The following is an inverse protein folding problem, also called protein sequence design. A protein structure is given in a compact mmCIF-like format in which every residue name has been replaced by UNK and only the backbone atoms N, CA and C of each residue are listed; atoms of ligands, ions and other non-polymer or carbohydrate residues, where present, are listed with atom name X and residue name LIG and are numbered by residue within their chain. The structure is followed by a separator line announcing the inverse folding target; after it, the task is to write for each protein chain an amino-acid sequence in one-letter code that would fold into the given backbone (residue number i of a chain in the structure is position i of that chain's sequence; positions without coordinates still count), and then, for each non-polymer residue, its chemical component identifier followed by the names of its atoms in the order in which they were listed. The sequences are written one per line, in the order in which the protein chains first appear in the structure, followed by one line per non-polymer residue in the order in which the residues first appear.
data_IF_697610157436
#
_entry.id   IF_697610157436
#
_cell.length_a   1.000
_cell.length_b   1.000
_cell.length_c   1.000
_cell.angle_alpha   90.00
_cell.angle_beta   90.00
_cell.angle_gamma   90.00
#
_symmetry.space_group_name_H-M   'P 1'
#
loop_
_entity.id
_entity.type
_entity.pdbx_description
1 polymer ?
#
# COMPACT_ATOMS: atom_id res chain seq x y z
N UNK A 1 81.72 -23.32 -48.51
CA UNK A 1 81.52 -23.99 -47.59
C UNK A 1 81.45 -23.24 -46.47
N UNK A 2 80.20 -23.65 -45.63
CA UNK A 2 80.07 -22.18 -45.31
C UNK A 2 79.37 -22.30 -43.84
N UNK A 3 79.68 -20.85 -42.96
CA UNK A 3 78.66 -20.53 -42.05
C UNK A 3 78.80 -18.62 -41.58
N UNK A 4 78.14 -17.96 -41.44
CA UNK A 4 76.92 -17.07 -41.34
C UNK A 4 77.03 -16.35 -40.31
N UNK A 5 76.94 -15.50 -40.49
CA UNK A 5 77.02 -13.70 -39.60
C UNK A 5 75.78 -14.43 -38.66
N UNK A 6 75.49 -13.85 -37.91
CA UNK A 6 74.29 -14.24 -36.33
C UNK A 6 73.87 -12.44 -37.00
N UNK A 7 72.29 -12.20 -37.31
CA UNK A 7 71.47 -10.94 -37.69
C UNK A 7 71.06 -10.59 -36.01
N UNK A 8 70.91 -9.83 -36.19
CA UNK A 8 69.95 -8.80 -34.61
C UNK A 8 68.21 -9.54 -34.99
N UNK A 9 67.54 -9.50 -33.95
CA UNK A 9 66.19 -9.47 -33.95
C UNK A 9 66.01 -8.60 -33.22
N UNK A 10 64.60 -7.77 -33.27
CA UNK A 10 64.41 -6.80 -33.15
C UNK A 10 62.97 -6.71 -31.65
N UNK A 11 63.24 -6.16 -30.63
CA UNK A 11 62.02 -5.56 -29.98
C UNK A 11 60.75 -6.18 -29.62
N UNK A 12 60.50 -7.10 -28.52
CA UNK A 12 59.22 -7.51 -27.84
C UNK A 12 58.30 -5.93 -27.93
N UNK A 13 57.37 -6.00 -28.96
CA UNK A 13 56.18 -5.06 -28.65
C UNK A 13 55.64 -5.29 -27.46
N UNK A 14 55.57 -4.22 -26.68
CA UNK A 14 54.58 -3.98 -25.42
C UNK A 14 53.46 -3.65 -25.95
N UNK A 15 52.23 -5.11 -26.29
CA UNK A 15 51.07 -4.82 -26.35
C UNK A 15 50.61 -4.10 -25.10
N UNK A 16 50.14 -2.40 -25.35
CA UNK A 16 49.24 -1.74 -24.85
C UNK A 16 48.14 -2.53 -24.97
N UNK A 17 47.21 -2.74 -23.65
CA UNK A 17 46.24 -2.95 -23.59
C UNK A 17 45.71 -1.59 -23.15
N UNK A 18 44.86 -0.77 -24.41
CA UNK A 18 44.21 0.18 -24.17
C UNK A 18 42.91 -0.67 -23.53
N UNK A 19 42.83 -0.47 -22.07
CA UNK A 19 41.91 -0.15 -21.77
C UNK A 19 40.76 0.84 -22.39
N UNK A 20 39.75 0.45 -22.67
CA UNK A 20 38.59 0.97 -23.41
C UNK A 20 37.81 1.59 -22.10
N UNK A 21 39.21 2.84 -21.72
CA UNK A 21 37.93 3.63 -20.79
C UNK A 21 36.63 3.92 -21.17
N UNK A 22 35.90 4.16 -20.29
CA UNK A 22 34.42 3.86 -21.01
C UNK A 22 34.23 5.13 -20.98
N UNK A 23 33.05 5.83 -21.58
CA UNK A 23 32.89 7.14 -21.73
C UNK A 23 32.34 7.71 -20.73
N UNK A 24 32.40 8.48 -20.01
CA UNK A 24 31.80 9.45 -18.66
C UNK A 24 30.74 9.55 -18.84
N UNK A 25 30.32 9.87 -17.25
CA UNK A 25 28.70 10.15 -16.73
C UNK A 25 29.06 11.70 -17.29
N UNK A 26 28.06 12.29 -18.20
CA UNK A 26 28.34 13.92 -17.92
C UNK A 26 27.05 14.38 -18.32
N UNK A 27 26.54 15.58 -17.74
CA UNK A 27 25.26 15.90 -17.70
C UNK A 27 25.04 16.88 -19.36
N UNK A 28 23.94 16.48 -20.10
CA UNK A 28 23.99 17.07 -21.50
C UNK A 28 24.28 18.56 -21.12
N UNK A 29 24.95 19.34 -22.07
CA UNK A 29 25.52 20.64 -22.19
C UNK A 29 24.32 21.18 -22.78
N UNK A 30 23.63 21.08 -23.48
CA UNK A 30 21.97 21.28 -23.44
C UNK A 30 21.11 22.10 -22.12
N UNK A 31 21.38 21.55 -21.37
CA UNK A 31 20.95 21.63 -20.29
C UNK A 31 21.44 23.36 -19.71
N UNK A 32 22.35 23.89 -20.32
CA UNK A 32 22.93 25.11 -19.50
C UNK A 32 23.16 26.14 -20.73
N UNK A 33 22.42 26.01 -22.10
CA UNK A 33 22.31 26.33 -23.24
C UNK A 33 20.77 27.50 -23.00
N UNK A 34 20.77 28.63 -22.74
CA UNK A 34 19.20 29.17 -22.41
C UNK A 34 18.67 29.13 -23.79
N UNK A 35 19.12 28.80 -25.14
CA UNK A 35 18.78 28.83 -26.06
C UNK A 35 17.92 27.32 -26.36
N UNK A 36 18.72 26.32 -25.92
CA UNK A 36 17.84 24.73 -26.10
C UNK A 36 17.32 24.01 -24.59
N UNK A 37 17.25 25.06 -23.66
CA UNK A 37 16.42 24.86 -22.67
C UNK A 37 15.69 24.61 -22.55
N UNK A 38 14.77 25.12 -23.53
CA UNK A 38 13.07 25.17 -24.10
C UNK A 38 12.89 24.03 -24.73
N UNK A 39 13.50 22.81 -25.27
CA UNK A 39 13.29 22.18 -25.98
C UNK A 39 13.18 20.18 -25.27
N UNK A 40 14.11 20.10 -24.56
CA UNK A 40 14.69 19.78 -23.55
C UNK A 40 14.30 19.53 -22.02
N UNK A 41 14.10 20.40 -21.61
CA UNK A 41 13.81 20.58 -20.04
C UNK A 41 12.25 21.14 -20.31
N UNK A 42 11.16 20.64 -19.31
CA UNK A 42 9.69 21.12 -19.51
C UNK A 42 9.29 21.39 -17.66
N UNK A 43 9.54 22.67 -17.14
CA UNK A 43 8.92 22.85 -16.25
C UNK A 43 7.39 23.53 -16.57
N UNK A 44 6.82 22.69 -15.31
CA UNK A 44 5.30 23.11 -15.12
C UNK A 44 4.90 23.19 -13.89
N UNK A 45 4.09 24.01 -12.95
CA UNK A 45 3.80 24.50 -11.65
C UNK A 45 2.73 23.43 -11.32
N UNK A 46 1.54 23.22 -12.43
CA UNK A 46 0.35 22.32 -12.08
C UNK A 46 0.17 20.65 -12.33
N UNK A 47 0.20 20.05 -11.00
CA UNK A 47 -0.26 20.40 -9.99
C UNK A 47 -0.19 21.31 -8.98
N UNK A 48 1.92 21.03 -8.90
CA UNK A 48 2.55 21.30 -8.36
C UNK A 48 3.61 21.36 -8.90
N UNK A 49 4.82 22.32 -8.78
CA UNK A 49 5.88 22.58 -9.95
C UNK A 49 6.66 21.16 -9.44
N UNK A 50 6.88 20.64 -11.10
CA UNK A 50 7.51 19.27 -11.29
C UNK A 50 8.67 19.86 -12.56
N UNK A 51 9.58 19.38 -12.82
CA UNK A 51 10.30 19.47 -13.95
C UNK A 51 11.03 17.74 -14.55
N UNK A 52 10.73 18.29 -15.87
CA UNK A 52 11.32 16.56 -16.78
C UNK A 52 12.15 17.36 -17.78
N UNK A 53 13.48 16.66 -17.44
CA UNK A 53 14.51 16.50 -18.41
C UNK A 53 14.79 15.57 -19.47
N UNK A 54 14.80 15.68 -20.90
CA UNK A 54 15.24 14.64 -21.78
C UNK A 54 16.30 14.88 -21.95
N UNK A 55 16.68 13.73 -22.34
CA UNK A 55 18.43 13.30 -22.52
C UNK A 55 18.94 14.09 -21.54
N UNK A 56 18.82 13.56 -20.21
CA UNK A 56 19.91 14.12 -19.25
C UNK A 56 21.21 13.90 -19.36
N UNK A 57 21.29 12.75 -19.71
CA UNK A 57 23.36 12.54 -19.84
C UNK A 57 23.38 12.14 -21.24
N UNK A 58 24.72 12.21 -21.76
CA UNK A 58 25.23 13.35 -22.90
C UNK A 58 25.39 11.97 -23.44
N UNK A 59 26.18 10.71 -22.82
CA UNK A 59 26.82 9.61 -23.76
C UNK A 59 25.52 8.60 -23.60
N UNK A 60 24.45 8.16 -24.83
CA UNK A 60 23.77 6.80 -24.85
C UNK A 60 24.77 5.40 -24.57
N UNK A 61 25.98 5.37 -25.26
CA UNK A 61 26.92 4.29 -24.78
C UNK A 61 27.18 4.18 -22.95
N UNK A 62 27.60 5.21 -22.03
CA UNK A 62 27.17 5.23 -20.72
C UNK A 62 25.92 4.64 -19.90
N UNK A 63 24.74 5.51 -20.52
CA UNK A 63 23.52 4.83 -20.54
C UNK A 63 23.13 3.61 -20.32
N UNK A 64 23.92 3.03 -21.65
CA UNK A 64 23.62 2.04 -21.90
C UNK A 64 24.44 0.86 -21.08
N UNK A 65 25.73 0.83 -20.90
CA UNK A 65 26.28 0.21 -19.62
C UNK A 65 25.69 0.55 -18.09
N UNK A 66 25.19 1.62 -17.98
CA UNK A 66 24.66 1.66 -16.93
C UNK A 66 23.39 0.95 -16.45
N UNK A 67 22.73 0.80 -17.15
CA UNK A 67 21.51 0.18 -17.10
C UNK A 67 21.90 -1.28 -17.36
N UNK A 68 22.95 -2.04 -17.58
CA UNK A 68 23.25 -3.11 -18.05
C UNK A 68 23.96 -3.50 -16.65
N UNK A 69 24.70 -2.41 -16.32
CA UNK A 69 25.18 -2.77 -14.41
C UNK A 69 24.05 -2.85 -13.74
N UNK A 70 23.22 -1.57 -13.82
CA UNK A 70 21.66 -1.94 -12.88
C UNK A 70 20.73 -3.17 -12.94
N UNK A 71 20.46 -3.61 -14.27
CA UNK A 71 19.88 -5.33 -14.29
C UNK A 71 21.07 -6.24 -13.57
N UNK A 72 22.35 -6.10 -13.38
CA UNK A 72 22.62 -7.14 -12.70
C UNK A 72 22.72 -7.56 -11.38
N UNK A 73 22.66 -5.72 -10.63
CA UNK A 73 22.28 -6.13 -9.23
C UNK A 73 21.21 -6.97 -8.94
N UNK A 74 21.32 -7.48 -7.38
CA UNK A 74 20.02 -8.50 -6.62
C UNK A 74 18.76 -7.65 -6.46
N UNK A 75 17.45 -7.96 -6.65
CA UNK A 75 16.56 -7.26 -6.33
C UNK A 75 15.51 -7.82 -5.13
N UNK A 76 15.05 -7.21 -4.65
CA UNK A 76 14.78 -7.95 -3.34
C UNK A 76 13.02 -7.60 -3.86
N UNK A 77 11.88 -8.41 -3.84
CA UNK A 77 10.54 -8.06 -3.93
C UNK A 77 9.70 -7.01 -2.87
N UNK A 78 9.25 -5.88 -2.99
CA UNK A 78 8.53 -5.28 -1.81
C UNK A 78 7.25 -5.05 -2.15
N UNK A 79 6.43 -5.73 -0.97
CA UNK A 79 4.99 -5.81 -1.30
C UNK A 79 3.99 -5.15 0.21
N UNK A 80 3.69 -4.41 0.15
CA UNK A 80 2.84 -3.52 1.13
C UNK A 80 1.42 -3.46 1.16
N UNK A 81 0.80 -2.22 1.48
CA UNK A 81 -0.73 -1.67 1.34
C UNK A 81 -0.09 -0.94 0.14
N UNK A 82 0.86 0.05 0.34
CA UNK A 82 1.05 1.22 -0.58
C UNK A 82 1.60 0.47 -2.28
N UNK A 83 2.42 -0.34 -1.78
CA UNK A 83 3.33 -0.76 -3.15
C UNK A 83 3.22 -2.39 -3.51
N UNK A 84 3.49 -2.67 -4.55
CA UNK A 84 3.98 -4.14 -4.97
C UNK A 84 5.32 -3.53 -6.02
N UNK A 85 6.53 -3.78 -6.01
CA UNK A 85 8.00 -3.90 -7.11
C UNK A 85 8.79 -4.67 -6.50
N UNK A 86 9.89 -4.56 -7.02
CA UNK A 86 11.26 -4.77 -6.85
C UNK A 86 12.32 -3.63 -6.82
N UNK A 87 12.94 -4.14 -5.89
CA UNK A 87 13.72 -2.80 -5.37
C UNK A 87 15.18 -3.47 -5.10
N UNK A 88 16.36 -2.48 -5.98
CA UNK A 88 17.84 -3.19 -5.40
C UNK A 88 17.93 -2.92 -4.00
N UNK A 89 19.26 -3.43 -3.32
CA UNK A 89 19.80 -2.70 -1.93
C UNK A 89 20.09 -1.18 -2.26
N UNK A 90 20.51 -0.44 -1.41
CA UNK A 90 20.93 1.37 -1.69
C UNK A 90 22.38 1.34 -2.77
N UNK A 91 22.06 2.48 -3.00
CA UNK A 91 23.09 2.30 -3.93
C UNK A 91 24.58 3.43 -3.52
N UNK A 92 23.77 4.15 -2.28
CA UNK A 92 25.16 5.16 -1.61
C UNK A 92 26.34 4.46 -1.89
N UNK A 93 27.18 3.37 -1.19
CA UNK A 93 28.45 2.69 -1.03
C UNK A 93 28.63 1.77 -2.42
N UNK A 94 27.83 1.62 -3.29
CA UNK A 94 28.08 1.11 -4.73
C UNK A 94 29.55 1.18 -5.25
N UNK A 95 30.45 0.24 -5.76
CA UNK A 95 31.65 0.63 -6.07
C UNK A 95 31.80 0.49 -7.91
N UNK A 96 31.04 -0.24 -8.44
CA UNK A 96 30.35 -0.19 -9.71
C UNK A 96 31.15 1.11 -10.72
N UNK A 97 31.27 1.28 -11.43
CA UNK A 97 32.41 1.83 -12.58
C UNK A 97 30.76 2.78 -12.56
N UNK A 98 29.73 3.01 -13.43
CA UNK A 98 28.71 3.66 -13.98
C UNK A 98 27.81 4.35 -12.43
N UNK A 99 27.84 3.48 -11.90
CA UNK A 99 26.83 3.50 -10.91
C UNK A 99 27.18 4.57 -10.06
N UNK A 100 28.78 4.47 -9.56
CA UNK A 100 29.66 5.42 -8.96
C UNK A 100 29.86 6.64 -9.89
N UNK A 101 29.64 6.50 -11.05
CA UNK A 101 29.96 8.16 -11.37
C UNK A 101 28.47 8.56 -11.87
N UNK A 102 27.56 7.69 -12.06
CA UNK A 102 26.12 8.49 -11.89
C UNK A 102 25.83 9.28 -10.89
N UNK A 103 25.90 8.64 -9.29
CA UNK A 103 26.07 9.11 -8.23
C UNK A 103 26.74 10.25 -7.97
N UNK A 104 28.00 10.57 -8.72
CA UNK A 104 28.74 11.73 -8.64
C UNK A 104 28.32 12.68 -9.49
N UNK A 105 27.38 12.45 -10.39
CA UNK A 105 26.74 13.39 -11.41
C UNK A 105 24.98 13.58 -10.36
N UNK A 106 24.39 12.90 -10.12
CA UNK A 106 23.34 13.08 -9.43
C UNK A 106 23.80 14.40 -8.19
N UNK A 107 24.37 13.78 -7.18
CA UNK A 107 24.66 14.33 -5.96
C UNK A 107 25.82 15.40 -5.73
N UNK A 108 26.61 15.44 -6.84
CA UNK A 108 27.45 16.67 -6.82
C UNK A 108 27.02 17.93 -8.26
N UNK A 109 27.12 17.41 -9.06
CA UNK A 109 27.20 18.45 -10.44
C UNK A 109 25.95 19.00 -10.20
N UNK A 110 24.45 18.17 -10.54
CA UNK A 110 23.34 18.50 -10.62
C UNK A 110 22.48 18.97 -9.04
N UNK A 111 23.13 17.95 -8.17
CA UNK A 111 22.58 18.68 -6.94
C UNK A 111 23.00 20.33 -6.64
N UNK A 112 24.17 20.66 -7.29
CA UNK A 112 25.06 22.00 -6.97
C UNK A 112 23.58 23.15 -7.65
N UNK A 113 23.10 22.64 -8.73
CA UNK A 113 22.69 23.76 -10.18
C UNK A 113 21.27 23.33 -8.82
N UNK A 114 21.08 22.11 -8.45
CA UNK A 114 19.33 21.98 -8.37
C UNK A 114 19.31 22.99 -7.23
N UNK A 115 20.13 23.47 -5.77
CA UNK A 115 20.28 24.30 -4.77
C UNK A 115 20.52 25.89 -5.12
N UNK A 116 21.00 26.07 -6.44
CA UNK A 116 21.07 27.24 -6.91
C UNK A 116 19.93 27.39 -7.74
N UNK A 117 18.90 27.00 -8.20
CA UNK A 117 17.60 27.25 -8.90
C UNK A 117 16.84 27.21 -7.68
N UNK A 118 16.67 26.35 -6.80
CA UNK A 118 15.43 26.40 -5.55
C UNK A 118 16.12 27.38 -4.54
N UNK A 119 17.19 27.56 -4.58
CA UNK A 119 17.58 28.95 -3.70
C UNK A 119 17.55 28.14 -2.18
N UNK A 120 17.60 27.20 -2.08
CA UNK A 120 17.82 26.24 -0.85
C UNK A 120 19.20 25.02 -0.56
N UNK A 121 19.37 25.14 0.57
CA UNK A 121 20.89 23.92 0.52
C UNK A 121 20.41 23.13 0.62
N UNK A 122 20.75 22.07 -0.28
CA UNK A 122 20.82 20.64 -0.33
C UNK A 122 21.64 19.84 0.27
N UNK A 123 21.41 19.06 0.93
CA UNK A 123 22.90 18.34 1.81
C UNK A 123 23.33 17.42 1.02
N UNK A 124 24.66 16.87 0.98
CA UNK A 124 25.38 15.78 0.22
C UNK A 124 24.84 14.37 0.42
N UNK A 125 23.97 14.56 1.26
CA UNK A 125 23.69 12.60 1.73
C UNK A 125 23.18 12.16 0.63
N UNK A 126 23.52 11.07 -0.03
CA UNK A 126 23.58 10.08 -1.04
C UNK A 126 21.99 9.38 -0.52
N UNK A 127 21.09 9.10 -1.20
CA UNK A 127 19.96 8.82 -0.78
C UNK A 127 19.64 8.14 -2.27
N UNK A 128 19.70 7.03 -3.05
CA UNK A 128 19.05 6.25 -3.92
C UNK A 128 19.00 4.85 -4.06
N UNK A 129 18.35 4.32 -5.23
CA UNK A 129 17.92 3.24 -5.00
C UNK A 129 17.54 2.64 -6.87
N UNK A 130 17.27 1.60 -6.96
CA UNK A 130 17.13 1.04 -8.30
C UNK A 130 16.17 0.73 -7.76
N UNK A 131 14.78 0.69 -8.91
CA UNK A 131 13.87 0.00 -8.80
C UNK A 131 13.10 -0.71 -9.98
N UNK A 132 12.57 -2.11 -9.98
CA UNK A 132 12.15 -2.19 -11.24
C UNK A 132 10.79 -2.53 -10.84
N UNK A 133 9.73 -2.09 -11.97
CA UNK A 133 8.37 -2.39 -12.00
C UNK A 133 8.16 -4.09 -13.34
N UNK A 134 7.51 -4.33 -13.21
CA UNK A 134 6.96 -5.68 -13.94
C UNK A 134 5.55 -5.83 -13.84
N UNK A 135 5.28 -6.51 -14.68
CA UNK A 135 3.79 -6.86 -15.10
C UNK A 135 2.92 -7.18 -13.86
N UNK A 136 1.63 -6.05 -13.43
CA UNK A 136 1.51 -5.80 -11.98
C UNK A 136 2.14 -4.88 -10.95
N UNK A 137 3.06 -4.75 -11.21
CA UNK A 137 3.31 -4.15 -10.58
C UNK A 137 3.15 -2.53 -9.89
N UNK A 138 3.24 -1.81 -8.93
CA UNK A 138 2.31 -0.67 -8.59
C UNK A 138 3.17 -0.08 -7.82
N UNK A 139 3.06 1.58 -7.24
CA UNK A 139 3.27 2.47 -6.23
C UNK A 139 2.09 3.28 -6.21
N UNK A 140 1.14 3.08 -5.17
CA UNK A 140 -0.36 4.10 -5.10
C UNK A 140 0.49 5.47 -4.77
N UNK A 141 -0.74 6.22 -4.41
CA UNK A 141 -0.67 7.44 -3.76
C UNK A 141 -0.42 7.93 -3.27
N UNK A 142 0.94 8.29 -2.84
CA UNK A 142 1.83 9.28 -1.98
C UNK A 142 2.43 10.49 -1.56
N UNK A 143 2.81 11.40 -1.23
CA UNK A 143 3.60 12.33 -1.17
C UNK A 143 4.73 12.61 -1.07
N UNK A 144 5.34 11.46 -1.22
CA UNK A 144 6.66 11.16 -0.75
C UNK A 144 7.36 11.57 0.27
N UNK A 145 6.76 12.70 1.26
CA UNK A 145 7.08 12.74 3.18
C UNK A 145 7.51 11.45 3.85
N UNK A 146 8.87 12.47 4.56
CA UNK A 146 9.60 12.07 5.20
C UNK A 146 10.71 13.52 5.64
N UNK A 147 11.10 13.34 6.86
CA UNK A 147 12.08 14.44 7.65
C UNK A 147 12.81 14.21 6.88
N UNK A 148 13.71 15.32 6.44
CA UNK A 148 14.77 15.41 5.24
C UNK A 148 14.65 15.63 4.14
N UNK A 149 13.60 14.69 3.08
CA UNK A 149 13.59 14.76 2.12
C UNK A 149 13.14 15.80 0.68
N UNK A 150 13.80 17.09 0.41
CA UNK A 150 13.34 18.25 -0.21
C UNK A 150 12.95 17.88 -1.61
N UNK A 151 13.83 17.14 -2.48
CA UNK A 151 13.54 17.02 -3.70
C UNK A 151 13.28 15.57 -3.82
N UNK A 152 12.44 15.06 -4.70
CA UNK A 152 12.43 13.62 -5.51
C UNK A 152 13.03 13.69 -6.96
N UNK A 153 13.61 12.29 -7.35
CA UNK A 153 13.98 12.73 -8.64
C UNK A 153 13.88 10.65 -8.84
N UNK A 154 13.83 11.00 -10.75
CA UNK A 154 13.51 9.50 -11.08
C UNK A 154 14.33 9.72 -12.30
N UNK A 155 14.91 9.19 -12.94
CA UNK A 155 15.65 8.59 -13.86
C UNK A 155 15.35 7.43 -14.30
N UNK A 156 14.63 7.62 -15.57
CA UNK A 156 14.18 6.38 -16.50
C UNK A 156 15.13 5.75 -17.06
N UNK A 157 15.47 4.31 -17.33
CA UNK A 157 15.94 3.86 -18.26
C UNK A 157 15.40 2.66 -18.99
N UNK A 158 14.34 2.97 -19.30
CA UNK A 158 13.70 1.96 -19.59
C UNK A 158 13.27 1.42 -21.64
N UNK A 159 13.00 0.55 -21.70
CA UNK A 159 12.89 0.40 -23.52
C UNK A 159 11.94 1.51 -24.24
N UNK A 160 11.77 1.14 -25.19
CA UNK A 160 10.58 2.18 -25.36
C UNK A 160 9.15 1.94 -25.13
N UNK A 161 8.38 3.03 -24.33
CA UNK A 161 7.27 2.79 -24.02
C UNK A 161 6.41 3.60 -24.53
N UNK A 162 5.27 2.87 -24.30
CA UNK A 162 3.72 3.57 -24.49
C UNK A 162 2.44 3.43 -23.72
N UNK A 163 1.56 4.37 -23.68
CA UNK A 163 0.25 4.60 -22.73
C UNK A 163 -0.11 2.75 -22.01
N UNK A 164 -0.67 1.96 -23.19
CA UNK A 164 -0.65 0.76 -23.23
C UNK A 164 0.03 0.35 -21.95
N UNK A 165 1.40 0.30 -21.75
CA UNK A 165 2.42 -0.38 -20.85
C UNK A 165 2.06 0.19 -19.86
N UNK A 166 1.30 0.67 -19.47
CA UNK A 166 1.08 1.37 -18.19
C UNK A 166 2.68 1.84 -17.69
N UNK A 167 2.19 2.01 -15.80
CA UNK A 167 3.81 2.61 -15.39
C UNK A 167 3.82 3.95 -15.13
N UNK A 168 2.91 4.75 -15.99
CA UNK A 168 3.04 6.51 -15.62
C UNK A 168 3.12 7.51 -14.61
N UNK A 169 4.12 7.75 -14.43
CA UNK A 169 4.29 8.90 -12.87
C UNK A 169 2.79 9.64 -13.10
N UNK A 170 1.83 9.45 -12.66
CA UNK A 170 0.44 10.55 -12.20
C UNK A 170 0.93 11.16 -11.12
N UNK A 171 -0.11 12.17 -11.06
CA UNK A 171 0.27 13.89 -10.18
C UNK A 171 -1.02 14.25 -10.30
N UNK A 172 -1.28 14.48 -8.83
CA UNK A 172 -2.75 14.47 -8.61
C UNK A 172 -3.13 15.73 -8.12
N UNK A 173 -3.99 16.63 -8.65
CA UNK A 173 -4.70 17.62 -7.75
C UNK A 173 -5.38 17.39 -6.46
N UNK A 174 -5.32 18.52 -5.76
CA UNK A 174 -5.67 18.44 -4.02
C UNK A 174 -7.06 19.33 -4.15
N UNK A 175 -7.49 19.16 -2.80
CA UNK A 175 -8.88 19.59 -2.38
C UNK A 175 -8.53 21.07 -1.46
N UNK A 176 -9.44 21.40 -1.03
CA UNK A 176 -9.23 22.68 0.03
C UNK A 176 -8.45 22.15 1.40
N UNK A 177 -8.44 21.00 1.59
CA UNK A 177 -7.73 20.14 2.55
C UNK A 177 -6.27 19.62 2.99
N UNK A 178 -5.73 19.92 1.24
CA UNK A 178 -5.10 19.74 1.18
C UNK A 178 -5.21 18.08 1.09
N UNK A 179 -5.49 17.52 0.20
CA UNK A 179 -5.98 15.81 0.10
C UNK A 179 -6.31 15.75 -1.34
N UNK A 180 -5.67 14.33 -1.93
CA UNK A 180 -5.09 14.32 -3.14
C UNK A 180 -6.85 13.91 -3.96
N UNK A 181 -7.21 14.40 -5.15
CA UNK A 181 -8.89 14.19 -5.30
C UNK A 181 -8.53 13.58 -6.80
N UNK A 182 -8.12 13.81 -7.50
CA UNK A 182 -7.62 12.63 -8.99
C UNK A 182 -6.26 13.13 -9.50
N UNK A 183 -5.83 12.15 -10.43
CA UNK A 183 -4.89 12.23 -11.42
C UNK A 183 -4.98 13.39 -12.84
N UNK A 184 -4.63 14.21 -12.78
CA UNK A 184 -4.51 15.23 -13.91
C UNK A 184 -3.53 15.48 -14.93
N UNK A 185 -2.18 14.69 -14.21
CA UNK A 185 -0.91 14.24 -15.59
C UNK A 185 -0.86 13.18 -15.09
N UNK A 186 0.04 12.66 -16.77
CA UNK A 186 0.64 11.38 -16.36
C UNK A 186 1.87 11.54 -16.84
N UNK A 187 2.88 11.22 -16.75
CA UNK A 187 4.11 11.40 -17.38
C UNK A 187 4.57 10.32 -17.78
N UNK A 188 5.04 9.49 -19.44
CA UNK A 188 4.95 8.44 -19.43
C UNK A 188 6.56 8.86 -19.24
N UNK A 189 6.75 7.21 -18.58
CA UNK A 189 8.58 7.44 -18.55
C UNK A 189 9.38 7.09 -19.69
N UNK A 190 10.60 7.92 -20.50
CA UNK A 190 11.30 7.57 -21.81
C UNK A 190 12.85 7.57 -20.88
N UNK A 191 13.45 6.70 -22.27
CA UNK A 191 14.72 6.38 -22.23
C UNK A 191 15.52 7.93 -21.88
N UNK A 192 16.53 7.41 -20.92
CA UNK A 192 17.43 8.99 -20.27
C UNK A 192 16.72 10.02 -19.76
N UNK A 193 15.41 10.16 -19.63
CA UNK A 193 14.87 11.55 -18.65
C UNK A 193 15.05 11.12 -17.46
N UNK A 194 15.10 12.54 -16.41
CA UNK A 194 15.22 12.41 -15.45
C UNK A 194 14.08 13.17 -14.64
N UNK A 195 12.91 13.06 -13.81
CA UNK A 195 11.79 14.10 -13.56
C UNK A 195 12.30 13.96 -12.30
N UNK A 196 12.19 15.24 -11.74
CA UNK A 196 12.24 15.89 -10.56
C UNK A 196 10.97 16.73 -9.87
N UNK A 197 10.70 16.62 -8.56
CA UNK A 197 9.80 17.44 -8.06
C UNK A 197 10.29 18.14 -6.63
N UNK A 198 9.45 19.22 -5.99
CA UNK A 198 9.83 19.56 -4.77
C UNK A 198 8.68 18.36 -3.80
N UNK A 199 9.17 18.00 -2.48
CA UNK A 199 8.41 17.08 -1.82
C UNK A 199 7.60 18.21 -0.65
N UNK A 200 6.84 18.31 -0.76
CA UNK A 200 5.38 19.11 -0.46
C UNK A 200 4.39 18.50 0.30
N UNK A 201 3.37 18.77 1.02
CA UNK A 201 2.07 18.60 1.37
C UNK A 201 1.41 18.22 0.66
N UNK A 202 1.43 18.78 -0.76
CA UNK A 202 0.37 18.56 -1.66
C UNK A 202 1.42 18.07 -3.17
N UNK A 203 2.18 17.46 -2.70
CA UNK A 203 3.24 16.27 -3.94
C UNK A 203 2.19 15.26 -3.81
N UNK A 204 1.29 14.89 -4.19
CA UNK A 204 0.82 13.52 -4.19
C UNK A 204 0.68 13.32 -5.79
N UNK A 205 1.45 11.82 -5.79
CA UNK A 205 1.57 11.06 -6.56
C UNK A 205 1.34 9.81 -6.65
N UNK A 206 1.81 9.05 -8.02
CA UNK A 206 1.34 7.50 -7.88
C UNK A 206 2.91 6.89 -9.21
N UNK A 207 3.14 5.74 -9.17
CA UNK A 207 3.54 4.67 -10.37
C UNK A 207 1.67 3.95 -10.16
N UNK A 208 1.76 4.32 -11.95
CA UNK A 208 0.28 3.73 -12.54
C UNK A 208 1.43 2.29 -12.97
N UNK A 209 0.00 1.10 -12.40
CA UNK A 209 0.00 -0.40 -12.50
C UNK A 209 1.12 -0.30 -14.07
N UNK A 210 2.12 -1.30 -14.05
CA UNK A 210 2.56 -1.87 -15.31
C UNK A 210 1.72 -3.15 -15.70
N UNK A 211 1.39 -2.32 -17.19
CA UNK A 211 0.22 -3.39 -17.75
C UNK A 211 1.10 -4.17 -19.09
N UNK A 212 2.36 -4.31 -19.12
CA UNK A 212 3.09 -4.81 -20.08
C UNK A 212 3.22 -6.66 -19.44
N UNK A 213 3.36 -7.49 -20.23
CA UNK A 213 3.91 -8.94 -19.58
C UNK A 213 5.33 -8.66 -19.95
N UNK A 214 5.70 -8.07 -21.13
CA UNK A 214 7.15 -7.98 -21.61
C UNK A 214 8.30 -7.46 -21.39
N UNK A 215 7.76 -5.94 -20.63
CA UNK A 215 8.50 -5.31 -20.90
C UNK A 215 9.05 -4.44 -19.37
N UNK A 216 10.07 -4.35 -18.72
CA UNK A 216 10.75 -4.01 -17.50
C UNK A 216 10.97 -2.26 -17.62
N UNK A 217 10.17 -1.57 -16.34
CA UNK A 217 10.32 -0.26 -16.06
C UNK A 217 11.40 0.08 -15.34
N UNK A 218 12.67 -0.12 -15.62
CA UNK A 218 13.81 0.63 -14.66
C UNK A 218 14.43 2.20 -14.56
N UNK A 219 14.03 2.13 -13.30
CA UNK A 219 14.33 3.35 -12.93
C UNK A 219 15.78 3.42 -11.32
N UNK A 220 16.34 5.06 -11.94
CA UNK A 220 17.02 5.57 -10.87
C UNK A 220 15.90 5.93 -9.96
N UNK A 221 16.04 6.03 -8.74
CA UNK A 221 15.02 6.86 -7.42
C UNK A 221 16.06 7.00 -6.87
N UNK A 222 15.34 8.65 -5.91
CA UNK A 222 15.58 8.69 -4.69
C UNK A 222 15.35 10.70 -4.14
N UNK A 223 16.43 11.02 -3.31
CA UNK A 223 15.73 11.91 -3.08
C UNK A 223 17.06 12.80 -2.62
N UNK A 224 17.13 14.38 -3.09
CA UNK A 224 17.90 15.39 -2.18
C UNK A 224 17.45 15.40 -1.37
N UNK A 225 18.03 15.70 0.04
CA UNK A 225 17.99 16.18 1.43
C UNK A 225 18.19 17.41 2.12
N UNK A 226 17.20 18.25 2.53
CA UNK A 226 17.48 19.52 2.64
C UNK A 226 16.95 20.11 3.87
N UNK A 227 16.54 21.16 4.08
CA UNK A 227 15.75 21.98 5.59
C UNK A 227 14.14 21.63 4.83
N UNK A 228 13.44 20.54 5.35
CA UNK A 228 11.83 20.30 5.81
C UNK A 228 11.17 21.68 5.79
N UNK A 229 10.02 21.41 4.44
CA UNK A 229 9.10 22.28 4.64
C UNK A 229 8.47 22.25 5.30
N UNK A 230 7.37 23.56 6.03
CA UNK A 230 6.03 23.08 7.16
C UNK A 230 5.05 22.28 6.55
N UNK A 231 4.87 21.35 7.27
CA UNK A 231 3.42 21.13 7.11
C UNK A 231 2.56 21.47 7.71
N UNK A 232 0.91 21.81 7.19
CA UNK A 232 0.05 22.04 8.13
C UNK A 232 -0.53 20.78 9.39
N UNK A 233 -1.39 20.86 9.85
CA UNK A 233 -1.68 19.92 10.54
C UNK A 233 -2.76 18.92 10.29
N UNK A 234 -2.83 17.40 10.47
CA UNK A 234 -3.24 16.66 9.94
C UNK A 234 -4.59 16.77 9.43
N UNK A 235 -4.75 16.58 8.84
CA UNK A 235 -6.35 16.99 8.21
C UNK A 235 -6.91 15.63 9.02
N UNK A 236 -8.45 15.56 9.86
CA UNK A 236 -8.97 14.32 10.52
C UNK A 236 -10.21 14.42 10.11
N UNK A 237 -10.42 13.07 9.24
CA UNK A 237 -11.69 13.15 8.37
C UNK A 237 -12.63 13.12 9.44
N UNK A 238 -14.10 13.28 9.34
CA UNK A 238 -15.28 13.25 10.12
C UNK A 238 -15.57 11.87 9.65
N UNK A 239 -15.84 11.69 11.61
CA UNK A 239 -16.19 9.96 12.22
C UNK A 239 -17.81 9.26 11.30
N UNK A 240 -17.22 8.30 10.68
CA UNK A 240 -18.36 7.48 10.23
C UNK A 240 -19.53 7.57 11.33
N UNK A 241 -20.83 7.85 11.05
CA UNK A 241 -21.95 7.43 11.91
C UNK A 241 -22.21 5.93 12.42
N UNK A 242 -22.35 5.92 13.68
CA UNK A 242 -22.58 4.37 13.98
C UNK A 242 -24.08 4.04 14.80
N UNK A 243 -24.37 2.90 14.73
CA UNK A 243 -25.79 2.58 14.69
C UNK A 243 -26.23 1.82 15.60
N UNK A 244 -26.82 1.63 16.83
CA UNK A 244 -27.51 0.37 17.62
C UNK A 244 -28.68 -0.86 16.26
N UNK A 245 -28.17 -1.83 17.30
CA UNK A 245 -28.80 -3.14 16.38
C UNK A 245 -30.50 -1.92 16.11
N UNK A 246 -31.48 -3.28 14.73
CA UNK A 246 -32.46 -2.62 13.98
C UNK A 246 -33.18 -3.80 15.05
N UNK A 247 -34.49 -3.53 15.84
CA UNK A 247 -35.51 -4.54 16.38
C UNK A 247 -36.36 -4.94 15.45
N UNK A 248 -36.34 -6.45 15.09
CA UNK A 248 -36.61 -7.44 14.10
C UNK A 248 -36.34 -8.59 15.18
N UNK A 249 -37.56 -9.65 14.42
CA UNK A 249 -37.70 -10.79 15.02
C UNK A 249 -36.28 -11.54 14.71
N UNK A 250 -36.30 -12.62 15.34
CA UNK A 250 -35.17 -14.39 15.13
C UNK A 250 -35.99 -14.73 13.90
N UNK A 251 -36.67 -14.81 13.04
CA UNK A 251 -37.56 -15.54 12.19
C UNK A 251 -36.57 -15.21 10.95
N UNK A 252 -35.84 -14.12 11.00
CA UNK A 252 -34.58 -13.76 10.39
C UNK A 252 -33.52 -14.73 10.10
N UNK A 253 -32.95 -15.19 11.17
CA UNK A 253 -32.33 -16.03 11.05
C UNK A 253 -31.88 -17.12 10.56
N UNK A 254 -33.48 -17.90 10.56
CA UNK A 254 -33.65 -19.31 10.08
C UNK A 254 -34.10 -19.11 8.48
N UNK A 255 -34.45 -17.63 8.11
CA UNK A 255 -34.77 -17.41 6.58
C UNK A 255 -33.26 -17.41 5.92
N UNK A 256 -31.93 -16.94 6.88
CA UNK A 256 -31.27 -16.38 5.65
C UNK A 256 -29.71 -17.49 6.35
N UNK A 257 -29.41 -17.76 7.52
CA UNK A 257 -28.26 -18.01 8.18
C UNK A 257 -28.64 -19.89 7.70
N UNK A 258 -27.32 -20.46 7.06
CA UNK A 258 -27.46 -21.73 7.11
C UNK A 258 -27.74 -22.34 8.50
N UNK A 259 -28.90 -23.40 8.54
CA UNK A 259 -28.89 -24.23 9.88
C UNK A 259 -28.14 -24.39 10.76
N UNK A 260 -26.61 -25.20 10.46
CA UNK A 260 -25.91 -25.23 11.56
C UNK A 260 -25.07 -24.33 12.16
N UNK A 261 -25.10 -22.89 11.73
CA UNK A 261 -24.61 -22.32 12.19
C UNK A 261 -25.50 -21.73 13.61
N UNK A 262 -26.90 -22.04 13.68
CA UNK A 262 -27.81 -21.99 14.79
C UNK A 262 -27.67 -23.08 15.41
N UNK A 263 -27.04 -24.13 15.56
CA UNK A 263 -27.09 -25.53 16.26
C UNK A 263 -26.40 -24.85 17.68
N UNK A 264 -26.56 -24.78 19.17
CA UNK A 264 -25.88 -23.99 20.21
C UNK A 264 -23.93 -24.99 20.20
N UNK A 265 -24.59 -26.14 20.03
CA UNK A 265 -23.28 -27.14 20.02
C UNK A 265 -22.07 -26.73 18.86
N UNK A 266 -22.78 -26.29 17.64
CA UNK A 266 -21.86 -25.86 16.79
C UNK A 266 -21.17 -24.36 17.00
N UNK A 267 -22.17 -23.65 17.48
CA UNK A 267 -22.08 -21.89 17.72
C UNK A 267 -20.88 -22.36 18.76
N UNK A 268 -21.17 -23.27 20.01
CA UNK A 268 -20.00 -23.08 20.96
C UNK A 268 -18.40 -24.09 21.15
N UNK A 269 -18.10 -24.68 19.71
CA UNK A 269 -16.83 -25.04 19.02
C UNK A 269 -16.44 -23.69 17.99
N UNK A 270 -17.31 -22.76 17.16
CA UNK A 270 -16.95 -21.58 16.83
C UNK A 270 -16.45 -20.83 17.59
N UNK A 271 -17.01 -20.55 18.56
CA UNK A 271 -16.11 -20.02 19.54
C UNK A 271 -15.14 -20.57 20.47
N UNK A 272 -14.59 -21.18 20.85
CA UNK A 272 -13.49 -21.99 21.00
C UNK A 272 -12.49 -21.89 20.24
N UNK A 273 -12.62 -21.56 18.86
CA UNK A 273 -11.76 -21.76 17.74
C UNK A 273 -11.82 -20.48 17.70
N UNK A 274 -12.70 -19.34 18.02
CA UNK A 274 -12.24 -17.91 17.52
C UNK A 274 -11.53 -16.95 19.07
N UNK A 275 -11.68 -17.73 20.22
CA UNK A 275 -11.28 -17.02 21.52
C UNK A 275 -9.97 -18.04 21.35
N UNK A 276 -9.53 -19.02 20.80
CA UNK A 276 -8.06 -19.10 20.52
C UNK A 276 -7.23 -18.56 19.43
N UNK A 277 -7.86 -18.05 18.45
CA UNK A 277 -7.44 -17.98 17.33
C UNK A 277 -7.72 -16.20 17.35
N UNK A 278 -8.49 -15.85 17.58
CA UNK A 278 -9.19 -14.54 17.37
C UNK A 278 -9.84 -13.79 15.89
N UNK A 279 -9.85 -15.12 15.13
CA UNK A 279 -10.70 -14.99 13.75
C UNK A 279 -11.19 -16.23 13.48
N UNK A 280 -12.09 -16.50 12.53
CA UNK A 280 -12.87 -17.21 11.92
C UNK A 280 -13.34 -17.19 10.38
N UNK A 281 -13.55 -17.92 9.91
CA UNK A 281 -13.75 -17.98 8.61
C UNK A 281 -15.21 -19.24 8.31
N UNK A 282 -16.32 -18.61 8.07
CA UNK A 282 -17.69 -19.55 8.02
C UNK A 282 -18.21 -19.54 6.65
N UNK A 283 -17.77 -20.78 6.21
CA UNK A 283 -17.92 -21.13 4.86
C UNK A 283 -19.57 -21.59 4.52
N UNK A 284 -20.10 -21.02 3.59
CA UNK A 284 -21.44 -21.41 2.99
C UNK A 284 -22.62 -20.92 4.23
N UNK A 285 -22.17 -19.63 5.00
CA UNK A 285 -23.33 -19.01 5.85
C UNK A 285 -24.16 -18.74 5.76
N UNK A 286 -24.69 -18.37 4.00
CA UNK A 286 -26.24 -18.03 3.77
C UNK A 286 -26.84 -19.55 2.64
N UNK A 287 -27.75 -19.72 3.42
CA UNK A 287 -28.50 -20.68 2.86
C UNK A 287 -29.60 -20.43 1.57
N UNK A 288 -29.59 -18.99 0.99
CA UNK A 288 -30.35 -18.49 0.38
C UNK A 288 -29.29 -18.59 -1.50
N UNK A 289 -30.33 -18.84 -2.20
CA UNK A 289 -29.16 -18.58 -3.76
C UNK A 289 -29.37 -17.26 -3.77
N UNK A 290 -28.48 -16.75 -4.06
CA UNK A 290 -27.81 -15.27 -4.54
C UNK A 290 -28.22 -14.31 -5.22
N UNK A 291 -28.70 -15.65 -6.57
CA UNK A 291 -28.17 -15.09 -8.22
C UNK A 291 -29.74 -14.18 -8.57
N UNK A 292 -30.59 -14.12 -7.66
CA UNK A 292 -31.06 -12.09 -7.89
C UNK A 292 -31.42 -10.96 -6.61
N UNK A 293 -30.38 -9.95 -7.33
CA UNK A 293 -29.92 -8.56 -6.75
C UNK A 293 -31.19 -7.80 -7.00
N UNK A 294 -32.05 -7.43 -6.22
CA UNK A 294 -32.08 -5.93 -5.42
C UNK A 294 -32.94 -6.12 -4.13
N UNK A 295 -33.93 -7.12 -3.97
CA UNK A 295 -34.67 -6.80 -2.67
C UNK A 295 -33.66 -7.97 -1.63
N UNK A 296 -32.89 -8.64 -2.04
CA UNK A 296 -31.72 -9.69 -0.80
C UNK A 296 -30.78 -9.18 -0.37
N UNK A 297 -30.65 -7.77 -1.01
CA UNK A 297 -29.31 -7.20 -0.34
C UNK A 297 -29.79 -5.98 0.58
N UNK A 298 -31.17 -5.53 0.49
CA UNK A 298 -31.76 -5.15 1.70
C UNK A 298 -31.73 -5.80 2.44
N UNK A 299 -32.61 -6.80 2.64
CA UNK A 299 -32.78 -8.29 3.43
C UNK A 299 -31.79 -8.62 4.49
N UNK A 300 -30.48 -8.72 3.60
CA UNK A 300 -29.03 -8.87 4.03
C UNK A 300 -28.54 -7.85 4.62
N UNK A 301 -28.19 -6.86 4.34
CA UNK A 301 -28.22 -5.92 4.99
C UNK A 301 -28.99 -5.77 6.70
N UNK A 302 -30.52 -5.75 5.98
CA UNK A 302 -31.49 -5.44 7.46
C UNK A 302 -30.35 -7.01 8.69
N UNK A 303 -30.68 -8.00 8.17
CA UNK A 303 -29.59 -9.29 9.04
C UNK A 303 -29.00 -9.06 9.50
N UNK A 304 -27.78 -8.90 9.05
CA UNK A 304 -26.22 -8.13 9.38
C UNK A 304 -26.71 -7.25 10.22
N UNK A 305 -27.68 -6.46 10.36
CA UNK A 305 -27.91 -4.92 11.58
C UNK A 305 -29.07 -5.51 12.39
N UNK A 306 -29.53 -6.48 12.61
CA UNK A 306 -30.49 -6.88 13.33
C UNK A 306 -30.16 -7.27 14.68
N UNK A 307 -31.23 -7.13 15.88
CA UNK A 307 -30.72 -7.42 17.01
C UNK A 307 -30.38 -8.73 17.46
N UNK A 308 -30.91 -9.74 16.49
CA UNK A 308 -31.15 -11.28 16.51
C UNK A 308 -29.17 -11.70 16.44
N UNK A 309 -29.03 -11.30 14.85
CA UNK A 309 -27.36 -10.72 14.54
C UNK A 309 -26.53 -10.34 15.41
N UNK A 310 -26.64 -9.98 16.62
CA UNK A 310 -25.85 -8.98 17.75
C UNK A 310 -25.81 -9.91 18.58
N UNK A 311 -26.82 -10.66 18.57
CA UNK A 311 -26.85 -11.89 19.77
C UNK A 311 -26.28 -13.32 19.01
N UNK A 312 -26.25 -13.30 17.60
CA UNK A 312 -25.38 -14.43 17.35
C UNK A 312 -23.77 -14.25 16.91
N UNK A 313 -23.57 -13.25 16.68
CA UNK A 313 -22.27 -12.85 17.11
C UNK A 313 -21.76 -13.35 18.41
N UNK A 314 -22.36 -12.28 19.31
CA UNK A 314 -21.67 -12.71 20.74
C UNK A 314 -21.74 -13.93 21.07
N UNK A 315 -22.65 -15.00 20.89
CA UNK A 315 -22.63 -16.12 21.07
C UNK A 315 -21.19 -16.83 20.08
N UNK A 316 -21.06 -16.49 18.79
CA UNK A 316 -19.80 -16.89 18.27
C UNK A 316 -18.59 -16.80 18.81
N UNK A 317 -18.33 -15.18 19.09
CA UNK A 317 -16.98 -14.74 19.52
C UNK A 317 -16.90 -14.69 20.97
N UNK A 318 -17.95 -14.42 21.75
CA UNK A 318 -17.90 -14.23 23.14
C UNK A 318 -17.73 -13.13 23.48
N UNK A 319 -18.30 -11.66 22.56
CA UNK A 319 -17.81 -10.38 22.54
C UNK A 319 -19.58 -10.27 23.49
N UNK A 320 -19.41 -9.08 24.27
CA UNK A 320 -20.44 -8.46 24.53
C UNK A 320 -21.13 -7.53 24.03
N UNK A 321 -21.80 -8.03 22.04
CA UNK A 321 -22.51 -7.33 21.34
C UNK A 321 -23.93 -7.11 21.69
N UNK A 322 -24.46 -7.77 22.35
CA UNK A 322 -26.04 -7.78 22.91
C UNK A 322 -26.10 -7.97 24.64
N UNK A 323 -27.11 -7.04 25.77
CA UNK A 323 -27.53 -7.19 26.59
C UNK A 323 -27.84 -7.91 27.15
N UNK A 324 -28.09 -9.48 26.63
CA UNK A 324 -28.46 -10.20 26.70
C UNK A 324 -27.58 -11.33 27.00
N UNK A 325 -26.43 -11.37 26.22
CA UNK A 325 -24.90 -11.57 26.42
C UNK A 325 -24.24 -10.92 27.18
N UNK A 326 -23.66 -11.91 28.33
CA UNK A 326 -22.71 -11.79 29.34
C UNK A 326 -22.48 -12.81 30.10
N UNK A 327 -21.74 -13.13 31.52
CA UNK A 327 -21.26 -14.08 31.87
C UNK A 327 -22.42 -13.97 33.18
N UNK A 328 -23.35 -15.15 33.42
CA UNK A 328 -23.85 -15.72 34.87
C UNK A 328 -23.29 -15.25 35.67
N UNK A 329 -21.88 -14.92 36.06
CA UNK A 329 -20.89 -15.07 37.33
C UNK A 329 -21.30 -13.58 37.45
N UNK A 330 -21.67 -12.51 37.44
CA UNK A 330 -22.02 -11.25 38.12
C UNK A 330 -23.43 -10.98 39.22
N UNK A 331 -24.04 -12.19 38.85
CA UNK A 331 -25.20 -12.56 39.79
C UNK A 331 -25.52 -13.26 40.89
N UNK A 332 -24.56 -13.61 41.37
CA UNK A 332 -24.12 -14.48 42.77
C UNK A 332 -23.63 -14.04 44.28
N UNK A 333 -24.06 -12.42 44.61
CA UNK A 333 -23.65 -12.29 45.48
C UNK A 333 -23.91 -10.75 46.15
N UNK A 334 -25.39 -11.28 45.89
CA UNK A 334 -26.31 -10.36 46.72
C UNK A 334 -27.44 -11.23 47.60
N UNK A 335 -26.53 -11.87 48.61
CA UNK A 335 -27.29 -11.93 49.70
C UNK A 335 -26.15 -12.63 51.14
N UNK A 336 -26.72 -11.20 52.15
CA UNK A 336 -26.61 -11.51 53.56
C UNK A 336 -25.49 -11.37 54.21
N UNK A 337 -24.93 -10.21 54.72
CA UNK A 337 -25.44 -10.05 56.50
C UNK A 337 -25.35 -8.52 57.08
N UNK A 338 -26.32 -8.13 57.65
CA UNK A 338 -26.74 -6.87 58.67
C UNK A 338 -25.24 -7.03 59.44
N UNK A 339 -24.80 -5.83 59.43
CA UNK A 339 -24.62 -4.98 61.17
C UNK A 339 -23.01 -5.85 61.95
N UNK A 340 -21.84 -4.98 61.86
CA UNK A 340 -21.31 -4.77 63.24
C UNK A 340 -20.21 -3.91 62.82
N UNK A 341 -20.24 -2.46 63.52
CA UNK A 341 -19.27 -1.55 63.86
C UNK A 341 -17.49 -1.58 63.49
N UNK A 342 -16.63 -0.83 62.53
CA UNK A 342 -15.58 0.06 63.18
C UNK A 342 -14.59 -0.35 63.31
N UNK A 343 -13.25 0.23 62.24
CA UNK A 343 -11.86 1.12 62.08
C UNK A 343 -11.39 0.73 61.10
N UNK A 344 -10.82 2.02 60.63
CA UNK A 344 -9.85 2.27 60.12
C UNK A 344 -9.27 1.82 58.97
N UNK A 345 -8.73 3.09 57.87
CA UNK A 345 -7.86 3.34 57.08
C UNK A 345 -7.84 2.03 56.04
N UNK A 346 -8.14 3.06 54.48
CA UNK A 346 -7.20 2.75 53.33
C UNK A 346 -7.71 3.48 52.43
N UNK A 347 -7.38 3.97 51.47
CA UNK A 347 -7.94 5.13 50.37
C UNK A 347 -8.09 4.03 49.08
N UNK A 348 -9.08 3.43 48.66
CA UNK A 348 -10.11 2.41 48.09
C UNK A 348 -9.89 3.22 46.45
N UNK A 349 -8.70 3.52 45.69
CA UNK A 349 -9.23 3.96 44.17
C UNK A 349 -10.30 3.04 43.80
N UNK A 350 -11.35 3.32 43.72
CA UNK A 350 -12.74 2.92 42.53
C UNK A 350 -12.42 3.64 41.74
N UNK A 351 -12.06 2.27 40.54
CA UNK A 351 -11.87 2.27 39.32
C UNK A 351 -13.57 2.22 38.93
N UNK A 352 -13.48 3.92 38.59
CA UNK A 352 -15.33 4.08 37.81
C UNK A 352 -15.76 2.97 36.59
N UNK A 353 -15.95 2.12 36.75
CA UNK A 353 -16.66 1.26 36.01
C UNK A 353 -17.32 2.56 34.58
N UNK A 354 -15.97 2.63 33.69
CA UNK A 354 -16.58 3.40 32.73
C UNK A 354 -17.96 2.92 32.06
N UNK A 355 -19.28 3.18 32.45
CA UNK A 355 -20.36 2.69 31.32
C UNK A 355 -19.42 2.66 29.41
N UNK A 356 -19.58 1.11 29.09
CA UNK A 356 -19.65 1.18 28.03
C UNK A 356 -21.00 1.80 27.49
N UNK A 357 -21.10 2.31 25.86
CA UNK A 357 -21.71 2.67 25.49
C UNK A 357 -23.04 1.62 25.00
N UNK A 358 -24.54 1.46 24.42
CA UNK A 358 -25.16 0.79 23.92
C UNK A 358 -24.06 -0.40 22.31
N UNK A 359 -24.02 -1.79 22.37
CA UNK A 359 -23.30 -1.97 21.02
C UNK A 359 -24.12 -1.31 19.94
N UNK A 360 -23.13 -0.87 18.98
CA UNK A 360 -22.90 -0.73 17.50
C UNK A 360 -22.46 -1.32 16.59
N UNK A 361 -23.16 -0.78 15.53
CA UNK A 361 -21.90 -1.50 14.26
C UNK A 361 -22.09 -0.51 12.62
N UNK A 362 -21.85 -0.22 12.19
CA UNK A 362 -20.98 0.36 10.92
C UNK A 362 -20.99 -0.54 9.55
N UNK A 363 -21.65 -0.50 8.86
CA UNK A 363 -21.60 -1.75 7.48
C UNK A 363 -21.61 -0.49 6.30
N UNK A 364 -21.15 -1.43 5.38
CA UNK A 364 -21.11 -0.71 3.86
C UNK A 364 -21.41 -2.25 3.10
N UNK A 365 -22.16 -1.96 1.94
CA UNK A 365 -22.05 -3.01 0.85
C UNK A 365 -20.79 -2.16 -0.31
N UNK A 366 -19.57 -2.95 -0.78
CA UNK A 366 -18.48 -2.85 -1.56
C UNK A 366 -18.63 -3.39 -2.89
N UNK A 367 -18.00 -2.70 -3.54
CA UNK A 367 -17.78 -3.92 -5.40
C UNK A 367 -16.74 -3.23 -5.04
N UNK A 368 -15.15 -4.52 -5.71
CA UNK A 368 -14.11 -4.21 -5.70
C UNK A 368 -13.75 -5.02 -7.08
N UNK A 369 -13.13 -4.01 -8.41
CA UNK A 369 -12.69 -4.53 -9.46
C UNK A 369 -11.24 -4.03 -9.63
N UNK A 370 -10.89 -4.16 -10.69
CA UNK A 370 -9.36 -3.49 -11.26
C UNK A 370 -9.31 -2.02 -10.80
N UNK A 371 -8.24 -2.22 -10.00
CA UNK A 371 -8.08 -0.53 -9.66
C UNK A 371 -8.48 0.12 -8.40
N UNK A 372 -8.98 -0.57 -7.42
CA UNK A 372 -9.42 -0.60 -6.31
C UNK A 372 -8.80 -1.32 -5.05
N UNK A 373 -8.09 -0.67 -4.00
CA UNK A 373 -7.79 -0.96 -3.10
C UNK A 373 -8.11 0.38 -1.78
N UNK A 374 -7.43 -0.02 -0.35
CA UNK A 374 -7.39 0.99 0.76
C UNK A 374 -6.17 1.39 1.36
N UNK A 375 -5.71 1.92 1.87
CA UNK A 375 -4.42 2.08 2.24
C UNK A 375 -4.32 2.30 4.17
N UNK A 376 -3.36 1.73 4.95
CA UNK A 376 -3.09 2.41 5.87
C UNK A 376 -2.58 4.27 6.00
N UNK A 377 -3.17 4.66 6.81
CA UNK A 377 -2.94 6.23 6.93
C UNK A 377 -3.09 6.62 8.47
N UNK A 378 -2.74 8.00 8.53
CA UNK A 378 -2.60 8.59 10.01
C UNK A 378 -3.99 8.96 10.84
N UNK A 379 -5.09 8.86 9.97
CA UNK A 379 -6.07 9.34 10.78
C UNK A 379 -7.10 7.77 11.15
N UNK A 380 -6.14 6.83 10.60
CA UNK A 380 -7.40 5.41 11.07
C UNK A 380 -7.32 5.26 12.32
N UNK A 381 -8.82 5.37 12.84
CA UNK A 381 -9.15 5.15 14.51
C UNK A 381 -8.54 3.47 14.89
N UNK A 382 -7.86 3.68 15.80
CA UNK A 382 -7.48 2.50 16.46
C UNK A 382 -8.47 2.29 18.21
N UNK A 383 -9.06 1.31 17.73
CA UNK A 383 -10.19 0.67 18.49
C UNK A 383 -10.59 -0.70 18.54
N UNK A 384 -10.86 -1.19 19.51
CA UNK A 384 -11.92 -2.70 20.03
C UNK A 384 -12.90 -2.28 18.72
N UNK A 385 -12.77 -3.71 17.87
CA UNK A 385 -13.54 -4.12 17.22
C UNK A 385 -13.83 -5.53 15.99
N UNK A 386 -15.16 -6.00 16.09
CA UNK A 386 -15.56 -6.95 15.65
C UNK A 386 -15.28 -6.84 13.74
N UNK A 387 -14.57 -7.65 13.41
CA UNK A 387 -14.47 -6.84 11.63
C UNK A 387 -15.67 -7.94 11.21
N UNK A 388 -16.44 -8.10 10.11
CA UNK A 388 -17.57 -9.08 9.71
C UNK A 388 -17.22 -8.13 7.81
N UNK A 389 -16.50 -9.69 6.91
CA UNK A 389 -16.63 -9.60 5.31
C UNK A 389 -17.32 -10.35 4.96
N UNK A 390 -18.71 -10.78 3.96
CA UNK A 390 -19.15 -11.64 3.77
C UNK A 390 -18.73 -11.38 2.00
N UNK A 391 -18.47 -11.99 1.40
CA UNK A 391 -18.15 -12.18 -0.04
C UNK A 391 -18.83 -13.00 -0.44
N UNK A 392 -19.22 -12.05 -2.15
CA UNK A 392 -20.07 -12.51 -2.81
C UNK A 392 -19.38 -12.43 -4.19
N UNK A 393 -19.56 -13.12 -5.01
CA UNK A 393 -19.42 -13.32 -6.67
C UNK A 393 -17.93 -13.16 -7.23
N UNK A 394 -17.43 -13.93 -6.24
CA UNK A 394 -15.74 -14.01 -6.47
C UNK A 394 -15.62 -15.42 -6.54
N UNK A 395 -16.38 -16.39 -7.15
CA UNK A 395 -15.65 -17.53 -7.92
C UNK A 395 -14.86 -17.62 -8.55
N UNK A 396 -13.60 -17.99 -8.56
CA UNK A 396 -12.44 -18.64 -9.09
C UNK A 396 -11.34 -17.29 -8.89
N UNK A 397 -11.99 -16.30 -7.92
CA UNK A 397 -10.96 -15.46 -7.85
C UNK A 397 -9.99 -15.76 -7.22
N UNK A 398 -8.58 -14.92 -7.65
CA UNK A 398 -7.26 -15.82 -7.44
C UNK A 398 -6.54 -14.61 -6.40
N UNK A 399 -5.64 -15.61 -5.38
CA UNK A 399 -4.89 -14.60 -4.62
C UNK A 399 -3.99 -13.59 -5.44
N UNK A 400 -3.31 -13.96 -6.63
CA UNK A 400 -3.11 -13.29 -7.53
C UNK A 400 -3.11 -12.15 -7.88
N UNK A 401 -4.53 -11.91 -7.61
CA UNK A 401 -5.34 -10.89 -8.46
C UNK A 401 -5.47 -9.45 -7.58
N UNK A 402 -5.06 -10.12 -6.11
CA UNK A 402 -4.79 -8.98 -5.23
C UNK A 402 -6.43 -8.65 -4.56
N UNK A 403 -7.01 -7.88 -3.96
CA UNK A 403 -8.53 -7.80 -3.66
C UNK A 403 -8.76 -8.67 -1.75
N UNK A 404 -7.65 -9.30 -1.55
CA UNK A 404 -7.60 -9.94 0.13
C UNK A 404 -7.22 -8.92 0.83
N UNK A 405 -8.14 -8.98 1.85
CA UNK A 405 -7.56 -7.71 3.67
C UNK A 405 -6.72 -8.33 4.07
N UNK A 406 -5.32 -7.68 4.17
CA UNK A 406 -4.82 -8.00 5.57
C UNK A 406 -4.33 -7.81 6.72
N UNK A 407 -4.40 -8.14 7.58
CA UNK A 407 -4.18 -7.61 8.64
C UNK A 407 -2.81 -7.57 9.14
N UNK A 408 -2.58 -6.60 10.07
CA UNK A 408 -1.34 -6.35 10.82
C UNK A 408 -0.96 -5.77 11.61
N UNK A 409 0.49 -5.77 12.86
CA UNK A 409 0.26 -5.29 13.63
C UNK A 409 1.30 -3.58 13.18
N UNK A 410 0.44 -2.57 14.33
CA UNK A 410 1.50 -1.52 14.15
C UNK A 410 2.52 -1.33 14.72
N UNK A 411 3.24 -0.97 14.01
CA UNK A 411 4.84 0.02 14.07
C UNK A 411 5.64 -1.91 13.80
N UNK A 412 4.89 -2.55 13.02
CA UNK A 412 5.21 -3.66 12.72
C UNK A 412 5.59 -4.51 11.27
N UNK A 413 6.62 -4.93 10.57
CA UNK A 413 6.49 -5.32 9.14
C UNK A 413 5.66 -6.71 9.52
N UNK A 414 5.07 -7.28 10.33
CA UNK A 414 4.49 -8.44 10.56
C UNK A 414 2.96 -8.42 10.00
N UNK A 415 2.56 -9.60 9.35
CA UNK A 415 1.16 -9.77 8.67
C UNK A 415 1.02 -10.48 9.43
N UNK A 416 -0.16 -10.03 10.21
CA UNK A 416 -0.98 -11.33 11.38
C UNK A 416 -1.65 -12.18 10.53
N UNK A 417 -2.81 -11.57 9.68
CA UNK A 417 -3.70 -12.64 9.04
C UNK A 417 -4.14 -11.89 7.80
N UNK A 418 -4.26 -12.93 6.59
CA UNK A 418 -4.73 -12.44 5.71
C UNK A 418 -5.96 -13.10 5.52
N UNK A 419 -6.97 -12.53 4.99
CA UNK A 419 -8.37 -13.04 4.65
C UNK A 419 -8.58 -12.83 3.30
N UNK A 420 -9.01 -14.06 2.40
CA UNK A 420 -9.01 -13.78 0.60
C UNK A 420 -10.67 -14.02 0.40
N UNK A 421 -10.89 -13.00 -0.53
CA UNK A 421 -12.02 -13.59 -1.24
C UNK A 421 -12.52 -14.37 -1.39
N UNK A 422 -13.86 -15.13 -0.80
CA UNK A 422 -14.42 -16.79 -1.52
C UNK A 422 -15.98 -16.39 -1.11
N UNK A 423 -16.32 -17.11 -2.10
CA UNK A 423 -17.54 -17.16 -2.73
C UNK A 423 -18.52 -17.56 -1.26
N UNK A 424 -19.60 -16.68 -0.82
CA UNK A 424 -20.20 -17.12 0.25
C UNK A 424 -19.91 -17.76 1.85
N UNK A 425 -18.83 -16.81 1.76
CA UNK A 425 -17.70 -17.00 2.60
C UNK A 425 -17.72 -15.64 3.85
N UNK A 426 -18.33 -16.00 4.98
CA UNK A 426 -17.92 -14.91 6.25
C UNK A 426 -17.22 -15.21 7.20
N UNK A 427 -16.31 -14.13 7.34
CA UNK A 427 -15.23 -13.77 7.57
C UNK A 427 -15.32 -13.02 8.82
N UNK A 428 -14.85 -13.53 10.18
CA UNK A 428 -15.00 -12.30 11.28
C UNK A 428 -13.31 -12.65 12.13
N UNK A 429 -13.13 -11.21 12.46
CA UNK A 429 -11.38 -10.56 12.99
C UNK A 429 -11.85 -9.66 13.78
N UNK A 430 -11.44 -10.38 14.76
CA UNK A 430 -11.38 -9.27 16.16
C UNK A 430 -10.20 -8.47 16.46
N UNK A 431 -10.19 -7.01 16.15
CA UNK A 431 -9.30 -6.22 16.05
C UNK A 431 -9.23 -5.61 17.31
N UNK A 432 -7.79 -5.21 18.01
CA UNK A 432 -7.67 -4.48 19.41
C UNK A 432 -6.74 -2.60 18.73
N UNK A 433 -6.16 -1.98 19.57
CA UNK A 433 -5.90 -1.03 19.39
C UNK A 433 -4.47 -0.86 18.28
N UNK A 434 -3.98 -2.02 18.73
CA UNK A 434 -2.35 -1.96 17.85
C UNK A 434 -2.69 -2.65 16.32
N UNK A 435 -4.02 -3.55 16.20
CA UNK A 435 -4.58 -3.97 14.76
C UNK A 435 -4.80 -3.07 13.77
N UNK A 436 -4.54 -3.12 12.18
CA UNK A 436 -4.38 -2.31 11.15
C UNK A 436 -4.64 -3.30 10.10
N UNK A 437 -5.77 -2.77 8.90
CA UNK A 437 -6.20 -3.52 8.16
C UNK A 437 -5.93 -2.81 7.39
N UNK A 438 -5.84 -2.69 5.55
CA UNK A 438 -6.28 -3.02 4.13
C UNK A 438 -6.30 -3.91 3.07
N UNK A 439 -6.59 -3.30 2.53
CA UNK A 439 -7.32 -4.10 0.88
C UNK A 439 -5.89 -4.18 0.05
N UNK A 440 -5.57 -5.05 -0.27
CA UNK A 440 -4.65 -5.22 -1.52
C UNK A 440 -5.12 -4.68 -2.59
N UNK A 441 -4.17 -3.81 -3.31
CA UNK A 441 -4.60 -3.65 -4.83
C UNK A 441 -5.11 -4.62 -5.54
N UNK A 442 -5.83 -4.65 -6.66
CA UNK A 442 -6.28 -5.41 -7.57
C UNK A 442 -6.22 -4.79 -8.83
N UNK A 443 -5.09 -6.28 -9.49
CA UNK A 443 -4.14 -5.81 -10.35
C UNK A 443 -5.30 -6.11 -11.65
N UNK A 444 -4.12 -5.86 -12.91
CA UNK A 444 -5.34 -5.84 -14.65
C UNK A 444 -5.57 -7.63 -14.54
N UNK A 445 -4.68 -8.31 -13.94
CA UNK A 445 -4.78 -9.76 -14.27
C UNK A 445 -5.86 -10.32 -13.99
N UNK A 446 -6.79 -10.08 -13.04
CA UNK A 446 -8.08 -9.64 -12.81
C UNK A 446 -9.55 -10.01 -14.13
N UNK A 447 -9.42 -8.37 -14.58
CA UNK A 447 -9.65 -8.19 -15.38
C UNK A 447 -9.50 -9.07 -17.43
N UNK A 448 -8.41 -9.70 -17.41
CA UNK A 448 -7.81 -9.84 -18.21
C UNK A 448 -8.40 -11.65 -18.42
N UNK A 449 -8.59 -12.52 -16.83
CA UNK A 449 -8.34 -13.77 -16.78
C UNK A 449 -10.04 -13.52 -16.54
N UNK A 450 -10.61 -12.67 -15.90
CA UNK A 450 -12.44 -13.24 -15.89
C UNK A 450 -13.08 -12.35 -17.23
N UNK A 451 -12.65 -12.03 -17.90
CA UNK A 451 -13.38 -11.65 -19.06
C UNK A 451 -14.63 -12.05 -19.70
N UNK A 452 -13.87 -13.43 -19.33
CA UNK A 452 -15.06 -14.49 -19.77
C UNK A 452 -16.62 -15.29 -18.90
N UNK A 453 -16.66 -14.39 -17.68
CA UNK A 453 -17.61 -14.42 -16.42
C UNK A 453 -18.57 -13.35 -16.83
N UNK A 454 -18.75 -12.63 -17.35
CA UNK A 454 -19.42 -11.38 -17.08
C UNK A 454 -19.23 -10.53 -16.19
N UNK A 455 -18.72 -10.76 -15.04
CA UNK A 455 -18.21 -9.66 -13.76
C UNK A 455 -16.74 -9.54 -13.79
N UNK A 456 -16.01 -8.84 -13.77
CA UNK A 456 -14.75 -8.84 -13.38
C UNK A 456 -14.35 -8.38 -12.02
N UNK A 457 -15.51 -8.31 -11.22
CA UNK A 457 -15.72 -7.70 -10.06
C UNK A 457 -15.90 -8.70 -9.01
N UNK A 458 -16.00 -8.53 -7.36
CA UNK A 458 -16.34 -9.28 -6.47
C UNK A 458 -17.16 -7.97 -5.87
N UNK A 459 -17.95 -8.62 -4.63
CA UNK A 459 -18.66 -7.75 -3.71
C UNK A 459 -18.52 -8.22 -2.31
N UNK A 460 -18.65 -7.57 -1.06
CA UNK A 460 -19.16 -8.01 0.04
C UNK A 460 -19.53 -7.23 0.95
N UNK A 461 -20.35 -7.51 1.94
CA UNK A 461 -20.52 -6.71 3.09
C UNK A 461 -19.25 -6.68 3.99
N UNK A 462 -19.31 -5.50 4.16
CA UNK A 462 -18.38 -5.00 5.54
C UNK A 462 -18.94 -4.14 6.64
N UNK A 463 -18.75 -5.24 7.62
CA UNK A 463 -19.43 -4.71 9.41
C UNK A 463 -18.19 -4.27 9.91
N UNK A 464 -18.67 -3.54 10.84
CA UNK A 464 -17.61 -3.28 12.12
C UNK A 464 -18.69 -3.35 12.78
N UNK A 465 -18.35 -4.05 13.79
CA UNK A 465 -19.15 -4.06 15.57
C UNK A 465 -18.19 -4.04 16.86
N UNK A 466 -18.85 -2.75 17.76
CA UNK A 466 -18.16 -2.51 19.22
C UNK A 466 -19.21 -2.53 20.07
N UNK A 467 -18.61 -3.37 21.03
CA UNK A 467 -19.34 -3.17 22.42
C UNK A 467 -19.66 -2.00 23.13
#
# INVERSE_FOLDING_TARGET
MPAKKRQNDPATGKKNKKEKRGELAVINSDLRDEAVQKSNILLDCEPFPHCQITRFLQSESFVESLQAELLQLNFNSKSNDLYKFQQSDDLGERKEDHISQIRSVIFGEFRVWLSEVLQVDLEATVDISCAKYEHTDVLLCHDDELEGRRVAFILYLVPPWEVKDGGTLDLFSTDEHCQPVSVVKSLLPCWNSLVFFEVSPVSFHQVAEVLSEEKCRLSLSGWFHGPSLPRPSRYIEPPVPRHTHIPRDESLLFEWVNEMYLDPRYQARVQQEFEESSEICLATFLQVNMQSVPSCVQECWELLSSESFFILLSNLTGLRLHYLCGDEDESENEDGKSETENRGGEGNTQASKKDKGPPTCVGELRRWMHGDYTLLHDSVKREYALDLQLHMGCAGWKSEFGGFTSYIAHDEDEELLTVYPEDNSLALVYRDKDTLKFIKHINNSSSSQLSSQNTAAFYDFSFNYYE
#
